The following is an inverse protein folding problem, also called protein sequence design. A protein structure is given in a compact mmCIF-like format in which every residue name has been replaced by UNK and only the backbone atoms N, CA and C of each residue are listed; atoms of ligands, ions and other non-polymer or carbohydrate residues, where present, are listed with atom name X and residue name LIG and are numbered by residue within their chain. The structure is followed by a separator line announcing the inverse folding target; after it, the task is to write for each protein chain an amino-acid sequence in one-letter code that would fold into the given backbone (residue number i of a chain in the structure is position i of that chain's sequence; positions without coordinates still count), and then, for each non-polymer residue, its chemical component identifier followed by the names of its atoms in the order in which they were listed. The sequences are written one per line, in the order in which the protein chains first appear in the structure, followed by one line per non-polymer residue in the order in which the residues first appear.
data_IF_140782711601
#
_entry.id   IF_140782711601
#
_cell.length_a   1.000
_cell.length_b   1.000
_cell.length_c   1.000
_cell.angle_alpha   90.00
_cell.angle_beta   90.00
_cell.angle_gamma   90.00
#
_symmetry.space_group_name_H-M   'P 1'
#
loop_
_entity.id
_entity.type
_entity.pdbx_description
1 polymer ?
#
# COMPACT_ATOMS: atom_id res chain seq x y z
N UNK A 1 25.65 21.26 0.68
CA UNK A 1 24.53 20.95 -0.11
C UNK A 1 23.25 20.89 0.93
N UNK A 2 21.90 21.88 1.02
CA UNK A 2 21.28 22.25 1.55
C UNK A 2 19.72 21.32 1.34
N UNK A 3 19.55 20.00 2.36
CA UNK A 3 18.16 19.27 1.73
C UNK A 3 16.90 19.79 2.60
N UNK A 4 16.13 20.33 1.29
CA UNK A 4 15.06 21.01 1.86
C UNK A 4 14.39 20.06 2.88
N UNK A 5 14.11 21.04 4.26
CA UNK A 5 13.22 19.60 5.34
C UNK A 5 12.03 19.33 4.73
N UNK A 6 11.16 20.16 4.01
CA UNK A 6 9.76 19.88 3.58
C UNK A 6 9.65 18.85 2.80
N UNK A 7 10.49 18.62 1.70
CA UNK A 7 11.14 17.07 0.86
C UNK A 7 11.65 15.99 1.28
N UNK A 8 12.51 15.90 2.43
CA UNK A 8 12.57 14.48 2.98
C UNK A 8 11.38 14.45 3.98
N UNK A 9 10.29 15.17 4.59
CA UNK A 9 9.50 14.72 5.70
C UNK A 9 8.15 13.99 4.39
N UNK A 10 7.57 15.17 3.59
CA UNK A 10 7.35 14.15 2.58
C UNK A 10 7.14 12.77 1.97
N UNK A 11 8.35 12.34 1.57
CA UNK A 11 8.84 11.21 1.33
C UNK A 11 8.77 10.68 2.04
N UNK A 12 9.78 11.00 3.46
CA UNK A 12 9.02 9.94 4.79
C UNK A 12 7.89 9.81 4.84
N UNK A 13 6.97 10.36 4.93
CA UNK A 13 5.41 10.55 4.85
C UNK A 13 4.34 9.33 3.90
N UNK A 14 5.50 9.62 2.71
CA UNK A 14 4.93 8.54 1.30
C UNK A 14 5.47 7.52 1.81
N UNK A 15 7.05 7.14 2.20
CA UNK A 15 7.23 6.23 2.96
C UNK A 15 6.39 5.19 3.66
N UNK A 16 6.10 5.55 4.97
CA UNK A 16 5.52 5.15 5.79
C UNK A 16 3.61 4.85 5.15
N UNK A 17 3.44 5.60 4.73
CA UNK A 17 1.88 5.01 3.94
C UNK A 17 2.36 4.29 3.28
N UNK A 18 2.94 4.11 2.55
CA UNK A 18 3.37 2.76 1.26
C UNK A 18 3.72 1.76 2.18
N UNK A 19 4.42 1.59 3.12
CA UNK A 19 4.78 0.54 3.87
C UNK A 19 3.62 0.27 4.97
N UNK A 20 2.57 0.74 5.31
CA UNK A 20 1.82 0.69 6.24
C UNK A 20 0.61 0.41 5.83
N UNK A 21 0.44 0.32 4.55
CA UNK A 21 -0.42 -0.01 3.43
C UNK A 21 0.23 -1.48 2.99
N UNK A 22 1.02 -1.63 2.06
CA UNK A 22 1.98 -2.95 1.88
C UNK A 22 1.67 -4.00 3.05
N UNK A 23 1.47 -3.47 5.03
CA UNK A 23 1.58 -4.60 5.75
C UNK A 23 -0.07 -4.72 5.83
N UNK A 24 -0.85 -3.89 5.68
CA UNK A 24 -2.53 -4.05 5.97
C UNK A 24 -2.80 -5.07 4.22
N UNK A 25 -2.33 -4.84 3.32
CA UNK A 25 -3.12 -5.62 2.55
C UNK A 25 -2.51 -7.03 2.53
N UNK A 26 -1.29 -7.13 3.27
CA UNK A 26 -0.79 -8.58 3.46
C UNK A 26 -1.56 -9.18 4.69
N UNK A 27 -2.40 -8.60 5.52
CA UNK A 27 -3.08 -8.73 6.88
C UNK A 27 -4.19 -9.72 5.64
N UNK A 28 -4.90 -8.56 5.18
CA UNK A 28 -6.16 -8.69 4.35
C UNK A 28 -5.96 -9.80 3.57
N UNK A 29 -5.17 -10.45 2.96
CA UNK A 29 -4.86 -11.56 1.77
C UNK A 29 -4.44 -12.94 2.52
N UNK A 30 -4.10 -12.80 3.88
CA UNK A 30 -3.52 -13.99 4.42
C UNK A 30 -5.07 -14.15 5.33
N UNK A 31 -5.65 -13.50 6.03
CA UNK A 31 -7.33 -13.24 6.40
C UNK A 31 -8.02 -14.27 5.67
N UNK A 32 -7.82 -13.46 4.44
CA UNK A 32 -9.12 -14.30 3.09
C UNK A 32 -8.81 -15.90 2.76
N UNK A 33 -7.63 -16.17 2.92
CA UNK A 33 -6.73 -17.46 2.93
C UNK A 33 -7.21 -18.29 4.09
N UNK A 34 -7.39 -17.94 5.28
CA UNK A 34 -7.83 -18.68 6.59
C UNK A 34 -8.69 -19.05 6.35
N UNK A 35 -10.06 -17.72 5.95
CA UNK A 35 -11.32 -18.04 6.29
C UNK A 35 -12.04 -18.64 5.03
N UNK A 36 -11.37 -18.46 3.61
CA UNK A 36 -11.42 -19.78 2.63
C UNK A 36 -10.90 -21.30 2.55
N UNK A 37 -10.03 -21.13 3.55
CA UNK A 37 -9.60 -22.78 4.22
C UNK A 37 -10.91 -23.08 5.30
N UNK A 38 -11.19 -22.48 5.87
CA UNK A 38 -12.69 -22.94 6.72
C UNK A 38 -13.85 -23.00 6.13
N UNK A 39 -13.96 -22.87 4.54
CA UNK A 39 -15.22 -22.68 4.33
C UNK A 39 -15.88 -21.78 4.22
N UNK A 40 -15.51 -20.55 4.47
CA UNK A 40 -16.02 -18.90 4.70
C UNK A 40 -15.90 -18.15 3.83
N UNK A 41 -16.40 -18.51 2.43
CA UNK A 41 -16.17 -18.31 1.11
C UNK A 41 -16.35 -16.32 1.13
N UNK A 42 -17.96 -16.59 1.38
CA UNK A 42 -18.58 -15.30 1.73
C UNK A 42 -17.53 -13.92 2.33
N UNK A 43 -17.07 -14.35 3.47
CA UNK A 43 -16.01 -13.46 4.11
C UNK A 43 -15.15 -13.03 3.57
N UNK A 44 -13.92 -14.43 3.00
CA UNK A 44 -12.67 -14.42 2.63
C UNK A 44 -13.32 -13.78 1.64
N UNK A 45 -13.95 -13.83 0.72
CA UNK A 45 -14.37 -12.30 -0.43
C UNK A 45 -14.17 -10.81 -0.62
N UNK A 46 -15.17 -10.88 1.30
CA UNK A 46 -14.98 -9.44 1.76
C UNK A 46 -13.27 -8.74 1.95
N UNK A 47 -12.95 -9.58 2.23
CA UNK A 47 -11.58 -9.29 2.37
C UNK A 47 -10.63 -9.06 1.66
N UNK A 48 -10.95 -9.84 0.00
CA UNK A 48 -10.46 -9.72 -0.89
C UNK A 48 -10.67 -8.14 -1.72
N UNK A 49 -12.20 -8.13 -1.20
CA UNK A 49 -12.55 -6.81 -2.28
C UNK A 49 -11.47 -5.67 -1.50
N UNK A 50 -11.62 -5.20 0.30
CA UNK A 50 -10.78 -4.45 0.90
C UNK A 50 -9.67 -4.45 0.82
N UNK A 51 -8.74 -5.64 0.39
CA UNK A 51 -7.36 -5.65 -0.23
C UNK A 51 -7.35 -5.23 -1.06
N UNK A 52 -7.88 -5.52 -1.97
CA UNK A 52 -8.25 -4.32 -3.50
C UNK A 52 -8.02 -3.03 -3.57
N UNK A 53 -8.79 -2.57 -2.51
CA UNK A 53 -8.91 -0.90 -2.12
C UNK A 53 -7.56 -0.92 -1.32
N UNK A 54 -6.78 -1.35 -0.71
CA UNK A 54 -5.47 -0.97 -0.26
C UNK A 54 -4.68 -1.10 -1.29
N UNK A 55 -4.88 -1.95 -1.99
CA UNK A 55 -3.60 -2.20 -3.38
C UNK A 55 -3.72 -0.83 -4.25
N UNK A 56 -5.12 -0.66 -4.63
CA UNK A 56 -5.44 0.96 -5.42
C UNK A 56 -4.94 1.98 -4.59
N UNK A 57 -5.26 2.20 -2.90
CA UNK A 57 -4.43 3.28 -2.88
C UNK A 57 -2.70 3.26 -2.16
N UNK A 58 -2.25 1.79 -2.11
CA UNK A 58 -0.84 1.68 -2.74
C UNK A 58 -0.09 2.64 -3.85
N UNK A 59 -0.83 1.82 -5.12
CA UNK A 59 -0.86 2.59 -6.61
C UNK A 59 -0.48 4.09 -6.64
N UNK A 60 -1.46 4.81 -6.07
CA UNK A 60 -1.63 6.25 -5.68
C UNK A 60 -0.35 6.63 -4.92
N UNK A 61 -0.28 6.27 -4.00
CA UNK A 61 1.13 6.75 -3.17
C UNK A 61 2.55 6.19 -3.97
N UNK A 62 2.96 5.09 -4.90
CA UNK A 62 3.29 5.03 -5.86
C UNK A 62 3.75 6.01 -6.97
N UNK A 63 2.48 6.51 -6.92
CA UNK A 63 3.18 7.48 -8.49
C UNK A 63 3.18 8.73 -7.70
N UNK A 64 3.08 9.26 -6.43
CA UNK A 64 3.58 10.35 -5.18
C UNK A 64 4.91 10.79 -5.66
N UNK A 65 5.51 9.63 -6.52
CA UNK A 65 7.30 9.75 -6.94
C UNK A 65 7.19 10.88 -8.17
N UNK A 66 7.76 12.12 -8.26
CA UNK A 66 8.03 13.00 -9.25
C UNK A 66 8.85 11.58 -10.40
N UNK A 67 8.11 11.89 -11.63
CA UNK A 67 9.49 10.79 -12.24
C UNK A 67 10.36 11.55 -12.12
N UNK A 68 12.25 10.53 -11.33
CA UNK A 68 12.97 11.63 -11.30
C UNK A 68 13.25 12.41 -12.68
N UNK A 69 13.66 13.21 -12.52
CA UNK A 69 14.29 14.22 -14.13
C UNK A 69 15.47 12.64 -14.48
N UNK A 70 15.32 12.24 -15.53
CA UNK A 70 16.28 11.18 -15.94
C UNK A 70 16.70 12.47 -17.34
N UNK A 71 17.46 12.95 -16.38
CA UNK A 71 18.75 13.45 -16.95
C UNK A 71 19.54 12.82 -17.77
N UNK A 72 19.52 13.17 -19.34
CA UNK A 72 20.62 12.45 -20.20
C UNK A 72 21.88 12.60 -19.87
#
# INVERSE_FOLDING_TARGET
MTTNPRHDATEHNRLVRFTCGVQTAQHQANRASELAQDGQWLLAMEFLIVCSRTIDSLKRVAREVPPQEIQP
#
